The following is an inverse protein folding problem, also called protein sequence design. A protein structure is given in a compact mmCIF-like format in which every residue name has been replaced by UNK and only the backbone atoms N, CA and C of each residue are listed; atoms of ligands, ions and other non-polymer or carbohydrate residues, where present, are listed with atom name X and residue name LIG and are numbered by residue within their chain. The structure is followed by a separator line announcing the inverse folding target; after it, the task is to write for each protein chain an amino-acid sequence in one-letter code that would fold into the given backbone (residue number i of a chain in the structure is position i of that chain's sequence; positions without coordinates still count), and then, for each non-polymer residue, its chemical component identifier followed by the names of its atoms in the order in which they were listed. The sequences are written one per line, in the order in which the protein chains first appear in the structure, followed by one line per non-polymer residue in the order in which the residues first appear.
data_IF_078651901438
#
_entry.id   IF_078651901438
#
_cell.length_a   1.000
_cell.length_b   1.000
_cell.length_c   1.000
_cell.angle_alpha   90.00
_cell.angle_beta   90.00
_cell.angle_gamma   90.00
#
_symmetry.space_group_name_H-M   'P 1'
#
loop_
_entity.id
_entity.type
_entity.pdbx_description
1 polymer ?
#
# COMPACT_ATOMS: atom_id res chain seq x y z
N UNK A 1 -32.45 11.22 -1.49
CA UNK A 1 -32.03 10.22 -0.62
C UNK A 1 -30.58 11.01 -0.35
N UNK A 2 -29.86 10.78 1.07
CA UNK A 2 -28.58 10.74 1.06
C UNK A 2 -27.28 10.23 0.31
N UNK A 3 -26.28 11.00 -0.37
CA UNK A 3 -25.09 10.44 -1.16
C UNK A 3 -23.86 10.30 -0.12
N UNK A 4 -23.24 9.42 -0.44
CA UNK A 4 -21.64 9.37 0.07
C UNK A 4 -21.49 9.44 -1.22
N UNK A 5 -20.07 10.19 -1.45
CA UNK A 5 -19.27 10.21 -2.40
C UNK A 5 -17.85 10.49 -1.96
N UNK A 6 -17.08 9.73 -2.70
CA UNK A 6 -15.36 9.69 -2.60
C UNK A 6 -14.82 10.64 -4.15
N UNK A 7 -13.14 10.83 -4.00
CA UNK A 7 -13.10 11.43 -5.14
C UNK A 7 -11.44 11.02 -4.78
N UNK A 8 -10.55 10.60 -6.10
CA UNK A 8 -9.26 10.36 -6.49
C UNK A 8 -8.84 11.21 -7.36
N UNK A 9 -7.94 12.39 -6.91
CA UNK A 9 -7.15 12.93 -7.81
C UNK A 9 -6.15 12.53 -8.51
N UNK A 10 -5.64 12.59 -9.62
CA UNK A 10 -4.00 12.01 -10.31
C UNK A 10 -4.11 12.51 -11.56
N UNK A 11 -3.21 13.18 -11.82
CA UNK A 11 -2.98 13.96 -13.13
C UNK A 11 -3.38 14.34 -13.73
N UNK A 12 -4.25 15.14 -13.22
CA UNK A 12 -5.25 16.32 -14.21
C UNK A 12 -6.73 14.99 -13.79
N UNK A 13 -6.68 14.11 -13.68
CA UNK A 13 -7.51 12.87 -13.71
C UNK A 13 -8.65 12.86 -12.49
N UNK A 14 -10.29 12.94 -12.71
CA UNK A 14 -10.68 12.87 -11.18
C UNK A 14 -11.05 11.99 -11.29
N UNK A 15 -11.19 10.74 -10.88
CA UNK A 15 -11.85 9.62 -10.58
C UNK A 15 -13.09 9.45 -9.26
N UNK A 16 -14.46 9.77 -9.49
CA UNK A 16 -15.49 9.86 -8.29
C UNK A 16 -16.14 8.85 -8.39
N UNK A 17 -16.43 8.11 -6.70
CA UNK A 17 -17.03 6.93 -6.47
C UNK A 17 -18.21 7.60 -5.83
N UNK A 18 -19.28 7.51 -6.31
CA UNK A 18 -21.11 7.56 -6.09
C UNK A 18 -21.76 6.13 -5.30
N UNK A 19 -21.94 6.38 -3.87
CA UNK A 19 -23.13 5.45 -3.59
C UNK A 19 -24.22 6.43 -2.95
N UNK A 20 -25.91 5.69 -3.38
CA UNK A 20 -26.82 6.38 -2.94
C UNK A 20 -26.81 5.73 -1.38
N UNK A 21 -27.66 5.82 -0.35
CA UNK A 21 -27.88 5.43 0.50
C UNK A 21 -29.34 4.79 0.27
N UNK A 22 -29.40 3.54 0.42
CA UNK A 22 -30.81 3.32 0.32
C UNK A 22 -31.82 3.21 1.56
N UNK A 23 -31.38 3.67 2.48
CA UNK A 23 -32.74 4.46 3.89
C UNK A 23 -31.97 5.37 4.48
N UNK A 24 -32.42 5.83 5.63
CA UNK A 24 -32.45 6.15 6.63
C UNK A 24 -31.76 6.15 7.69
N UNK A 25 -31.67 4.81 7.75
CA UNK A 25 -31.12 4.26 9.42
C UNK A 25 -29.27 4.22 9.04
N UNK A 26 -29.20 4.08 10.29
CA UNK A 26 -27.53 4.48 10.43
C UNK A 26 -27.01 3.42 9.98
N UNK A 27 -27.42 2.23 10.04
CA UNK A 27 -27.12 0.77 9.27
C UNK A 27 -26.75 0.79 8.13
N UNK A 28 -28.07 1.40 7.23
CA UNK A 28 -27.60 1.86 5.54
C UNK A 28 -26.53 2.46 5.56
N UNK A 29 -26.50 3.78 6.08
CA UNK A 29 -25.04 4.72 5.91
C UNK A 29 -23.93 3.82 6.34
N UNK A 30 -23.75 3.13 7.13
CA UNK A 30 -22.68 2.46 7.57
C UNK A 30 -22.31 0.86 6.11
N UNK A 31 -23.42 0.68 5.90
CA UNK A 31 -22.85 -0.17 4.74
C UNK A 31 -22.67 0.49 3.16
N UNK A 32 -23.43 1.44 2.81
CA UNK A 32 -22.92 2.55 2.01
C UNK A 32 -21.35 3.20 2.09
N UNK A 33 -21.32 3.48 3.46
CA UNK A 33 -19.71 3.89 3.61
C UNK A 33 -18.53 2.57 3.44
N UNK A 34 -18.60 1.68 3.63
CA UNK A 34 -18.24 0.52 3.65
C UNK A 34 -18.37 0.12 2.13
N UNK A 35 -19.03 0.36 1.45
CA UNK A 35 -18.62 -0.34 -0.17
C UNK A 35 -18.32 0.62 -0.60
N UNK A 36 -17.94 2.26 -0.41
CA UNK A 36 -17.74 3.51 -1.10
C UNK A 36 -15.88 3.35 -0.41
N UNK A 37 -15.54 2.49 0.81
CA UNK A 37 -14.03 2.21 1.14
C UNK A 37 -13.95 1.24 0.43
N UNK A 38 -14.40 0.21 0.02
CA UNK A 38 -13.49 -1.00 -0.71
C UNK A 38 -13.52 -0.51 -2.31
N UNK A 39 -14.48 0.23 -3.13
CA UNK A 39 -14.46 0.69 -4.40
C UNK A 39 -13.13 1.50 -4.31
N UNK A 40 -13.17 2.27 -3.67
CA UNK A 40 -11.69 3.40 -3.30
C UNK A 40 -10.52 2.47 -3.31
N UNK A 41 -10.56 1.26 -2.26
CA UNK A 41 -9.57 0.89 -2.18
C UNK A 41 -8.88 0.00 -3.54
N UNK A 42 -9.72 -0.65 -4.16
CA UNK A 42 -9.66 -1.48 -5.29
C UNK A 42 -8.75 -0.10 -6.11
N UNK A 43 -9.63 0.87 -6.55
CA UNK A 43 -9.40 1.84 -7.61
C UNK A 43 -7.81 2.60 -7.14
N UNK A 44 -7.02 2.81 -5.87
CA UNK A 44 -6.05 2.88 -5.57
C UNK A 44 -5.07 1.52 -5.74
N UNK A 45 -5.38 0.67 -5.01
CA UNK A 45 -4.46 -0.73 -5.68
C UNK A 45 -4.37 -0.40 -7.16
N UNK A 46 -5.45 -0.51 -8.17
CA UNK A 46 -5.49 -0.45 -9.55
C UNK A 46 -4.20 0.78 -9.92
N UNK A 47 -4.02 1.75 -9.25
CA UNK A 47 -3.37 2.80 -9.53
C UNK A 47 -2.15 2.38 -9.37
N UNK A 48 -1.71 2.14 -8.09
CA UNK A 48 -0.27 1.67 -7.80
C UNK A 48 0.16 0.59 -8.73
N UNK A 49 -1.00 -0.49 -9.11
CA UNK A 49 -0.34 -1.49 -10.63
C UNK A 49 -0.01 -0.92 -11.35
N UNK A 50 -0.49 -0.19 -11.66
CA UNK A 50 -0.27 0.50 -12.77
C UNK A 50 1.54 1.83 -12.73
N UNK A 51 0.83 2.46 -11.90
CA UNK A 51 2.37 3.31 -11.88
C UNK A 51 3.77 2.33 -11.66
N UNK A 52 3.46 0.65 -10.79
CA UNK A 52 4.85 0.08 -10.64
C UNK A 52 4.95 -0.50 -12.30
N UNK A 53 3.83 -1.30 -13.02
CA UNK A 53 3.70 -1.72 -14.69
C UNK A 53 4.40 -0.88 -15.43
N UNK A 54 4.57 0.33 -15.26
CA UNK A 54 4.87 1.77 -16.21
C UNK A 54 6.59 1.96 -15.87
N UNK A 55 6.62 1.18 -14.70
CA UNK A 55 8.47 1.46 -14.56
C UNK A 55 9.30 -0.20 -15.18
N UNK A 56 8.54 -1.06 -15.14
CA UNK A 56 8.84 -2.38 -15.31
C UNK A 56 9.63 -2.62 -16.96
N UNK A 57 8.09 -2.15 -17.55
CA UNK A 57 8.40 -2.02 -19.43
C UNK A 57 9.76 -0.95 -20.26
N UNK A 58 10.57 -0.21 -19.30
CA UNK A 58 12.11 0.65 -19.35
C UNK A 58 12.98 -0.05 -19.52
N UNK A 59 12.96 -1.05 -19.75
CA UNK A 59 14.36 -1.54 -19.41
C UNK A 59 14.34 -3.26 -20.36
N UNK A 60 13.96 -3.16 -21.56
CA UNK A 60 14.10 -3.98 -22.65
C UNK A 60 14.04 -3.69 -23.81
N UNK A 61 14.80 -2.64 -24.20
CA UNK A 61 15.44 -2.46 -25.18
C UNK A 61 16.74 -1.97 -25.21
N UNK A 62 17.80 -2.41 -26.17
CA UNK A 62 19.28 -1.75 -25.76
C UNK A 62 19.91 -2.78 -25.05
N UNK A 63 20.10 -3.98 -25.28
CA UNK A 63 21.80 -4.26 -25.18
C UNK A 63 22.27 -4.97 -26.48
N UNK A 64 22.56 -4.83 -27.33
CA UNK A 64 23.55 -5.47 -28.52
C UNK A 64 24.86 -4.90 -28.84
N UNK A 65 25.63 -5.49 -27.58
CA UNK A 65 27.03 -5.07 -27.08
C UNK A 65 27.96 -5.40 -26.46
N UNK A 66 28.25 -6.99 -26.69
CA UNK A 66 29.89 -7.58 -26.76
C UNK A 66 30.36 -6.75 -26.07
N UNK A 67 30.82 -7.85 -24.59
CA UNK A 67 31.96 -7.42 -23.88
C UNK A 67 31.80 -8.12 -22.06
N UNK A 68 33.37 -8.95 -22.08
CA UNK A 68 33.87 -10.02 -21.58
C UNK A 68 33.81 -9.56 -20.29
N UNK A 69 34.17 -10.72 -19.41
CA UNK A 69 34.59 -10.81 -17.86
C UNK A 69 33.31 -10.37 -16.47
N UNK A 70 33.21 -11.15 -15.87
CA UNK A 70 34.18 -12.21 -15.04
C UNK A 70 33.53 -12.84 -13.79
N UNK A 71 33.38 -13.93 -13.77
CA UNK A 71 32.93 -14.73 -12.54
C UNK A 71 32.62 -14.24 -11.48
N UNK A 72 31.45 -14.38 -10.59
CA UNK A 72 31.60 -14.41 -8.64
C UNK A 72 32.02 -15.42 -7.76
N UNK A 73 33.42 -15.89 -7.93
CA UNK A 73 33.78 -16.86 -7.64
C UNK A 73 34.31 -16.38 -5.76
N UNK A 74 33.65 -17.44 -4.74
CA UNK A 74 33.84 -17.79 -3.93
C UNK A 74 33.85 -16.35 -2.66
N UNK A 75 33.79 -16.37 -1.48
CA UNK A 75 33.61 -16.37 -0.13
C UNK A 75 34.06 -14.89 0.64
N UNK A 76 33.50 -14.50 0.96
CA UNK A 76 33.77 -13.79 2.69
C UNK A 76 33.05 -13.64 3.46
N UNK A 77 32.73 -14.71 3.99
CA UNK A 77 32.18 -14.53 5.62
C UNK A 77 32.15 -13.64 6.48
N UNK A 78 31.03 -12.74 7.43
CA UNK A 78 31.09 -12.21 8.55
C UNK A 78 29.97 -12.23 8.57
N UNK A 79 29.18 -13.00 9.74
CA UNK A 79 28.23 -13.28 10.57
C UNK A 79 28.27 -11.71 11.29
N UNK A 80 27.55 -11.33 11.63
CA UNK A 80 27.10 -10.13 12.83
C UNK A 80 25.79 -10.33 13.14
N UNK A 81 25.13 -11.29 13.06
CA UNK A 81 23.87 -11.62 14.28
C UNK A 81 24.24 -10.99 15.66
N UNK A 82 23.71 -10.15 16.01
CA UNK A 82 23.33 -9.66 17.26
C UNK A 82 21.54 -10.49 17.92
N UNK A 83 21.69 -11.54 18.16
CA UNK A 83 20.52 -12.17 18.98
C UNK A 83 20.44 -11.48 20.63
N UNK A 84 19.60 -10.68 20.50
CA UNK A 84 18.91 -10.54 21.25
C UNK A 84 16.93 -10.36 21.77
N UNK A 85 16.92 -11.66 21.77
CA UNK A 85 15.50 -12.04 22.79
C UNK A 85 15.20 -11.46 23.60
N UNK A 86 14.38 -10.82 24.28
CA UNK A 86 13.56 -11.12 25.39
C UNK A 86 12.51 -9.73 25.77
N UNK A 87 11.75 -9.71 26.25
CA UNK A 87 11.00 -8.09 26.50
C UNK A 87 11.29 -8.00 28.15
N UNK A 88 11.47 -6.79 28.61
CA UNK A 88 10.57 -6.42 29.83
C UNK A 88 9.36 -5.76 30.33
N UNK A 89 8.28 -6.35 31.08
CA UNK A 89 7.17 -6.13 31.28
C UNK A 89 7.78 -5.37 32.70
N UNK A 90 7.40 -4.16 33.04
CA UNK A 90 7.01 -3.87 34.40
C UNK A 90 6.50 -2.87 35.18
N UNK A 91 4.97 -3.11 35.26
CA UNK A 91 4.24 -1.54 35.98
C UNK A 91 4.63 -0.76 36.80
N UNK A 92 4.26 0.20 37.39
CA UNK A 92 4.22 0.75 38.45
C UNK A 92 3.10 2.24 38.44
N UNK A 93 2.14 1.67 39.16
CA UNK A 93 1.35 2.89 39.82
C UNK A 93 2.02 4.16 40.42
N UNK A 94 1.62 5.10 40.34
CA UNK A 94 1.20 5.90 41.50
C UNK A 94 0.31 7.00 41.47
N UNK A 95 -0.95 6.86 41.57
CA UNK A 95 -1.87 7.90 42.35
C UNK A 95 -0.76 9.14 43.57
N UNK A 96 -1.19 10.11 43.26
CA UNK A 96 -1.18 10.75 44.52
C UNK A 96 -2.41 11.70 44.43
N UNK A 97 -3.20 11.80 45.55
CA UNK A 97 -4.27 12.52 45.65
C UNK A 97 -4.54 14.08 45.44
#
# INVERSE_FOLDING_TARGET
MPEIQGEIKRNGVSNTVKEDVAGNTMSELIKSIKAVKETMNDLLSAIVVEDAGSSVTRKAQSDDGNGAVHAPDAEEDSSDDPDQSAPETKKQRQQVE
#
